data_IF_615315533253
#
_entry.id   IF_615315533253
#
_cell.length_a   1.000
_cell.length_b   1.000
_cell.length_c   1.000
_cell.angle_alpha   90.00
_cell.angle_beta   90.00
_cell.angle_gamma   90.00
#
_symmetry.space_group_name_H-M   'P 1'
#
loop_
_entity.id
_entity.type
_entity.pdbx_description
1 polymer ?
#
# COMPACT_ATOMS: atom_id res chain seq x y z
N UNK A 1 -8.87 15.03 5.37
CA UNK A 1 -9.12 17.04 5.56
C UNK A 1 -10.30 17.21 5.41
N UNK A 2 -10.24 18.91 5.61
CA UNK A 2 -12.48 18.82 5.72
C UNK A 2 -13.01 18.91 4.02
N UNK A 3 -13.85 17.78 4.00
CA UNK A 3 -14.68 18.20 2.73
C UNK A 3 -14.05 16.70 2.14
N UNK A 4 -13.46 16.09 2.65
CA UNK A 4 -12.78 14.67 1.92
C UNK A 4 -13.62 13.20 2.47
N UNK A 5 -14.29 12.07 2.07
CA UNK A 5 -14.24 10.80 2.46
C UNK A 5 -13.36 10.40 3.27
N UNK A 6 -13.21 10.43 4.56
CA UNK A 6 -12.79 9.60 4.96
C UNK A 6 -13.05 7.72 5.50
N UNK A 7 -11.97 7.36 5.46
CA UNK A 7 -13.15 5.47 5.88
C UNK A 7 -11.57 5.64 6.91
N UNK A 8 -11.96 4.22 7.82
CA UNK A 8 -11.05 3.59 8.55
C UNK A 8 -10.03 2.75 7.76
N UNK A 9 -8.85 2.58 7.65
CA UNK A 9 -7.81 2.43 7.05
C UNK A 9 -7.05 1.48 8.08
N UNK A 10 -6.83 0.22 7.16
CA UNK A 10 -6.10 -1.03 8.36
C UNK A 10 -5.22 -0.06 8.49
N UNK A 11 -4.49 0.60 7.57
CA UNK A 11 -2.99 1.03 7.75
C UNK A 11 -1.60 0.15 7.47
N UNK A 12 -1.93 -0.89 7.27
CA UNK A 12 -0.75 -1.78 6.94
C UNK A 12 -1.74 -2.89 6.37
N UNK A 13 -1.92 -2.62 5.19
CA UNK A 13 -2.25 -3.90 3.57
C UNK A 13 -1.64 -4.08 2.98
N UNK A 14 -1.11 -5.29 3.26
CA UNK A 14 -0.06 -6.38 2.61
C UNK A 14 -0.23 -7.96 2.93
N UNK A 15 0.14 -8.77 1.79
CA UNK A 15 -0.31 -10.19 1.62
C UNK A 15 -0.14 -11.06 3.09
N UNK A 16 0.76 -10.42 3.96
CA UNK A 16 0.97 -10.75 4.86
C UNK A 16 -0.08 -11.01 5.87
N UNK A 17 -0.58 -10.00 6.20
CA UNK A 17 -1.33 -9.13 6.78
C UNK A 17 -2.96 -9.80 6.74
N UNK A 18 -3.07 -10.38 5.05
CA UNK A 18 -4.38 -11.32 5.19
C UNK A 18 -4.19 -12.95 5.08
N UNK A 19 -5.12 -13.48 5.89
CA UNK A 19 -5.71 -14.99 5.82
C UNK A 19 -6.68 -15.31 5.11
N UNK A 20 -6.04 -16.16 4.05
CA UNK A 20 -7.16 -16.72 3.41
C UNK A 20 -8.00 -17.90 3.88
N UNK A 21 -9.31 -18.20 3.30
CA UNK A 21 -9.84 -19.23 3.96
C UNK A 21 -9.53 -20.25 1.94
N UNK A 22 -9.56 -21.50 2.15
CA UNK A 22 -9.49 -22.13 0.81
C UNK A 22 -10.64 -23.20 0.90
N UNK A 23 -10.97 -23.11 -0.17
CA UNK A 23 -12.16 -24.29 -0.12
C UNK A 23 -11.52 -25.86 -0.37
N UNK A 24 -12.19 -26.64 -0.66
CA UNK A 24 -11.65 -28.04 -1.37
C UNK A 24 -11.04 -28.26 -2.86
N UNK A 25 -11.16 -27.09 -3.46
CA UNK A 25 -10.95 -26.94 -4.93
C UNK A 25 -9.73 -25.72 -4.96
N UNK A 26 -9.30 -25.51 -3.71
CA UNK A 26 -8.14 -24.69 -3.21
C UNK A 26 -8.24 -23.21 -3.86
N UNK A 27 -9.37 -22.61 -3.92
CA UNK A 27 -9.70 -21.33 -4.31
C UNK A 27 -10.53 -20.85 -3.11
N UNK A 28 -9.72 -19.60 -3.17
CA UNK A 28 -10.26 -18.43 -2.08
C UNK A 28 -11.73 -17.74 -1.84
N UNK A 29 -12.02 -18.40 -0.63
CA UNK A 29 -13.69 -18.33 -0.30
C UNK A 29 -14.21 -16.82 0.83
N UNK A 30 -12.61 -16.98 1.35
CA UNK A 30 -12.68 -15.85 2.44
C UNK A 30 -11.71 -15.22 2.92
N UNK A 31 -11.68 -13.50 3.06
CA UNK A 31 -10.09 -13.12 3.31
C UNK A 31 -10.42 -12.47 5.18
N UNK A 32 -9.91 -12.99 6.02
CA UNK A 32 -9.46 -11.49 7.12
C UNK A 32 -8.42 -11.22 7.21
N UNK A 33 -8.81 -9.83 7.81
CA UNK A 33 -7.07 -8.57 7.63
C UNK A 33 -7.02 -9.29 9.01
N UNK A 34 -6.00 -9.04 9.66
CA UNK A 34 -5.39 -9.33 11.05
C UNK A 34 -4.18 -7.92 11.15
N UNK A 35 -3.66 -7.57 12.39
CA UNK A 35 -2.85 -6.91 12.72
C UNK A 35 -3.28 -5.25 12.27
N UNK A 36 -3.66 -4.91 12.98
CA UNK A 36 -4.79 -3.79 13.21
C UNK A 36 -4.25 -2.53 14.27
N UNK A 37 -2.63 -2.53 13.85
CA UNK A 37 -1.70 -2.22 15.22
C UNK A 37 -1.74 -0.28 14.82
N UNK A 38 -2.46 -0.06 13.34
CA UNK A 38 -1.75 1.25 12.73
C UNK A 38 -3.17 1.19 12.08
N UNK A 39 -4.11 0.86 12.62
CA UNK A 39 -5.29 1.74 11.76
C UNK A 39 -5.66 2.79 12.24
N UNK A 40 -5.80 3.21 10.86
CA UNK A 40 -6.71 5.04 11.15
C UNK A 40 -7.54 5.84 10.37
N UNK A 41 -8.02 6.85 10.53
CA UNK A 41 -9.02 7.23 10.05
C UNK A 41 -8.13 8.27 8.51
N UNK A 42 -8.70 7.90 6.84
CA UNK A 42 -7.70 8.78 6.35
C UNK A 42 -8.48 8.40 5.10
N UNK A 43 -8.21 9.07 3.98
CA UNK A 43 -8.27 8.96 2.55
C UNK A 43 -8.45 7.31 1.75
N UNK A 44 -8.95 6.86 1.31
CA UNK A 44 -9.47 5.16 1.11
C UNK A 44 -8.24 5.05 -0.21
N UNK A 45 -7.68 5.85 -0.47
CA UNK A 45 -6.40 5.52 -1.15
C UNK A 45 -5.36 5.01 -0.69
N UNK A 46 -5.06 5.28 0.59
CA UNK A 46 -4.08 4.75 1.81
C UNK A 46 -3.66 3.65 1.52
N UNK A 47 -4.71 2.36 1.97
CA UNK A 47 -4.46 1.41 1.49
C UNK A 47 -4.52 0.78 0.46
N UNK A 48 -5.32 1.32 -0.21
CA UNK A 48 -5.59 0.63 -1.50
C UNK A 48 -4.32 0.89 -2.58
N UNK A 49 -3.67 1.95 -2.34
CA UNK A 49 -2.14 2.44 -2.80
C UNK A 49 -1.10 1.18 -2.33
N UNK A 50 -0.90 1.17 -0.91
CA UNK A 50 0.06 0.08 -0.04
C UNK A 50 -0.87 -1.36 -0.80
N UNK A 51 -1.60 -1.73 -0.90
CA UNK A 51 -1.53 -3.21 -1.57
C UNK A 51 -1.55 -3.04 -2.96
N UNK A 52 -1.91 -2.65 -3.94
CA UNK A 52 -1.63 -2.40 -5.26
C UNK A 52 0.27 -2.43 -5.09
N UNK A 53 0.77 -1.49 -5.11
CA UNK A 53 2.20 -1.70 -5.00
C UNK A 53 2.99 -2.44 -3.78
N UNK A 54 2.48 -3.07 -2.52
CA UNK A 54 3.12 -4.34 -1.95
C UNK A 54 2.69 -5.50 -2.52
N UNK A 55 1.78 -6.10 -3.08
CA UNK A 55 1.31 -7.43 -3.38
C UNK A 55 0.51 -7.27 -4.99
N UNK A 56 0.27 -6.52 -5.94
CA UNK A 56 0.24 -6.77 -7.21
C UNK A 56 1.29 -7.32 -8.04
N UNK A 57 1.43 -8.04 -8.94
CA UNK A 57 2.83 -8.28 -9.78
C UNK A 57 3.21 -6.65 -10.85
N UNK A 58 3.98 -6.94 -11.29
CA UNK A 58 4.37 -5.71 -11.87
C UNK A 58 3.41 -5.13 -13.08
N UNK A 59 2.67 -6.41 -14.20
CA UNK A 59 2.03 -6.58 -14.85
C UNK A 59 0.75 -6.00 -14.79
N UNK A 60 0.15 -6.32 -13.80
CA UNK A 60 -1.05 -5.90 -13.05
C UNK A 60 -1.26 -3.97 -12.59
N UNK A 61 -0.13 -3.79 -12.33
CA UNK A 61 0.43 -2.55 -11.39
C UNK A 61 0.39 -1.87 -13.05
N UNK A 62 1.41 -2.41 -14.30
CA UNK A 62 0.88 -1.21 -15.77
C UNK A 62 0.01 -1.27 -16.48
N UNK A 63 -0.83 -2.81 -16.86
CA UNK A 63 -2.07 -2.60 -17.62
C UNK A 63 -3.06 -3.01 -17.30
N UNK A 64 -3.67 -2.85 -15.74
CA UNK A 64 -4.58 -3.31 -14.74
C UNK A 64 -4.91 -2.62 -13.98
N UNK A 65 -3.78 -1.32 -13.51
CA UNK A 65 -4.02 -0.87 -12.13
C UNK A 65 -5.53 0.28 -11.82
N UNK A 66 -5.65 0.52 -13.06
CA UNK A 66 -7.19 1.56 -13.34
C UNK A 66 -8.14 0.67 -13.07
N UNK A 67 -8.70 -0.85 -13.66
CA UNK A 67 -9.65 -2.05 -13.33
C UNK A 67 -9.30 -2.16 -11.61
N UNK A 68 -8.39 -2.55 -10.83
CA UNK A 68 -8.81 -2.67 -9.49
C UNK A 68 -9.40 -1.05 -8.92
N UNK A 69 -8.92 0.32 -9.27
CA UNK A 69 -9.45 1.52 -9.09
C UNK A 69 -10.83 1.58 -9.21
N UNK A 70 -11.59 1.37 -10.10
CA UNK A 70 -12.66 1.24 -10.51
C UNK A 70 -13.69 0.33 -9.71
N UNK A 71 -12.75 -1.33 -9.45
CA UNK A 71 -13.28 -1.83 -9.20
C UNK A 71 -13.75 -1.53 -7.41
N UNK A 72 -12.46 -1.44 -6.27
CA UNK A 72 -12.48 -1.01 -5.04
C UNK A 72 -13.80 0.38 -5.63
N UNK A 73 -13.94 1.14 -6.52
CA UNK A 73 -14.90 2.50 -6.24
C UNK A 73 -15.95 2.04 -5.92
N UNK A 74 -16.62 1.14 -6.98
CA UNK A 74 -18.26 1.03 -7.21
C UNK A 74 -18.15 -0.21 -5.89
N UNK A 75 -16.98 -1.41 -5.21
CA UNK A 75 -17.26 -1.73 -3.80
C UNK A 75 -17.37 -0.96 -2.69
N UNK A 76 -16.91 0.46 -2.48
CA UNK A 76 -16.83 1.35 -1.50
C UNK A 76 -18.30 1.92 -1.31
N UNK A 77 -18.52 2.40 -2.83
CA UNK A 77 -19.83 3.19 -2.92
C UNK A 77 -20.99 2.74 -2.44
N UNK A 78 -21.29 1.06 -2.69
CA UNK A 78 -21.54 0.03 -2.74
C UNK A 78 -22.05 -0.20 -1.03
N UNK A 79 -20.96 -0.51 -0.61
CA UNK A 79 -20.83 -0.35 0.95
C UNK A 79 -21.20 0.77 1.75
N UNK A 80 -21.09 2.04 1.72
CA UNK A 80 -21.69 2.63 1.79
C UNK A 80 -22.98 3.17 1.88
N UNK A 81 -23.72 2.90 0.61
CA UNK A 81 -25.18 2.61 0.34
C UNK A 81 -25.70 1.60 1.50
N UNK A 82 -25.41 0.40 1.49
CA UNK A 82 -25.80 -0.97 2.32
C UNK A 82 -25.97 -0.29 3.88
N UNK A 83 -24.49 0.41 4.01
CA UNK A 83 -24.75 1.23 5.49
C UNK A 83 -25.29 2.28 6.20
N UNK A 84 -26.10 3.07 5.29
CA UNK A 84 -26.72 4.05 5.18
C UNK A 84 -25.99 5.27 4.99
N UNK A 85 -25.34 5.48 4.72
CA UNK A 85 -24.19 6.36 4.68
C UNK A 85 -24.29 7.12 3.09
N UNK A 86 -24.90 8.43 3.09
CA UNK A 86 -24.73 9.09 1.81
C UNK A 86 -23.91 9.59 0.88
N UNK A 87 -22.45 9.83 1.40
CA UNK A 87 -21.18 9.74 1.14
C UNK A 87 -21.42 9.08 -0.27
N UNK A 88 -20.64 9.33 -1.13
CA UNK A 88 -19.71 9.11 -2.37
C UNK A 88 -18.78 9.56 -2.53
N UNK A 89 -18.12 8.42 -3.25
CA UNK A 89 -16.32 8.64 -3.88
C UNK A 89 -16.70 8.70 -5.71
N UNK A 90 -16.21 10.11 -6.05
CA UNK A 90 -16.27 9.86 -7.36
C UNK A 90 -14.85 9.33 -8.40
N UNK A 91 -14.17 8.80 -9.67
CA UNK A 91 -13.50 8.41 -10.14
C UNK A 91 -12.30 9.12 -9.71
N UNK A 92 -13.27 10.49 -10.29
CA UNK A 92 -12.11 11.42 -10.16
C UNK A 92 -11.12 12.06 -8.67
N UNK A 93 -12.43 12.06 -7.66
CA UNK A 93 -12.18 12.19 -6.05
C UNK A 93 -10.50 11.33 -5.53
N UNK A 94 -11.72 10.15 -6.10
CA UNK A 94 -10.51 8.69 -5.97
C UNK A 94 -9.00 9.27 -6.69
N UNK A 95 -8.93 9.37 -7.80
CA UNK A 95 -7.72 9.94 -8.63
C UNK A 95 -6.90 11.02 -7.83
N UNK A 96 -7.15 12.35 -7.32
CA UNK A 96 -6.92 13.21 -6.40
C UNK A 96 -6.51 12.87 -4.71
N UNK A 97 -7.32 11.90 -4.82
CA UNK A 97 -6.69 10.89 -3.17
C UNK A 97 -5.46 10.11 -3.29
N UNK A 98 -5.56 9.71 -4.79
CA UNK A 98 -4.15 8.80 -5.08
C UNK A 98 -3.36 9.61 -5.40
N UNK A 99 -3.50 10.53 -5.80
CA UNK A 99 -2.31 12.02 -6.17
C UNK A 99 -2.06 12.51 -4.49
N UNK A 100 -2.92 13.18 -3.59
CA UNK A 100 -2.59 13.26 -2.54
C UNK A 100 -2.09 12.36 -1.47
N UNK A 101 -1.98 10.71 -1.59
CA UNK A 101 -1.24 9.78 -0.76
C UNK A 101 0.36 9.45 -1.68
N UNK A 102 1.01 10.78 -2.62
CA UNK A 102 2.12 10.59 -2.96
C UNK A 102 3.34 10.37 -1.82
N UNK A 103 3.13 11.15 -0.51
CA UNK A 103 4.16 11.23 0.64
C UNK A 103 4.26 9.48 1.09
N UNK A 104 2.77 8.93 1.05
CA UNK A 104 2.63 7.53 1.85
C UNK A 104 3.73 6.41 0.86
N UNK A 105 2.89 7.21 -0.54
CA UNK A 105 3.58 5.87 -1.55
C UNK A 105 5.55 6.26 -1.19
N UNK A 106 5.64 7.05 -0.87
CA UNK A 106 7.48 6.80 -0.74
C UNK A 106 7.67 6.85 0.55
N UNK A 107 7.07 6.85 1.42
CA UNK A 107 7.27 5.83 2.44
C UNK A 107 7.07 4.85 2.30
N UNK A 108 6.20 3.70 1.90
CA UNK A 108 6.30 2.34 1.65
C UNK A 108 7.15 1.90 0.76
N UNK A 109 7.80 2.75 -0.34
CA UNK A 109 8.10 2.46 -1.06
C UNK A 109 9.79 2.06 -0.98
N UNK A 110 10.37 3.08 -0.44
CA UNK A 110 11.65 3.31 1.06
C UNK A 110 11.87 2.70 2.01
N UNK A 111 11.16 2.75 3.10
CA UNK A 111 10.76 2.01 3.85
C UNK A 111 10.39 0.55 3.79
N UNK A 112 9.21 0.69 3.96
CA UNK A 112 8.26 -0.97 3.85
C UNK A 112 8.52 -1.96 3.03
N UNK A 113 8.54 -1.35 2.00
CA UNK A 113 8.78 -2.79 0.54
C UNK A 113 10.39 -2.79 0.86
N UNK A 114 11.71 -2.38 1.08
CA UNK A 114 12.54 -2.81 1.04
C UNK A 114 12.79 -3.75 2.27
N UNK A 115 12.36 -3.05 3.95
CA UNK A 115 13.25 -3.76 4.97
C UNK A 115 12.20 -5.26 4.56
N UNK A 116 11.22 -5.49 3.72
CA UNK A 116 10.23 -6.93 4.17
C UNK A 116 10.69 -7.56 3.00
N UNK A 117 10.51 -7.50 1.57
CA UNK A 117 10.93 -7.82 0.49
C UNK A 117 12.39 -8.15 0.18
N UNK A 118 13.49 -7.75 0.87
CA UNK A 118 14.66 -8.11 0.85
C UNK A 118 15.07 -9.40 1.52
N UNK A 119 14.32 -10.20 2.48
CA UNK A 119 14.17 -11.21 2.90
C UNK A 119 13.98 -12.47 1.79
N UNK A 120 15.61 -12.85 1.85
CA UNK A 120 15.80 -14.10 0.71
C UNK A 120 16.80 -13.60 -0.12
N UNK A 121 16.84 -12.44 -0.33
CA UNK A 121 18.02 -11.62 -1.09
C UNK A 121 19.03 -11.23 -0.13
N UNK A 122 20.50 -11.11 -0.91
CA UNK A 122 21.71 -10.93 -0.14
C UNK A 122 21.34 -9.60 0.57
N UNK A 123 20.62 -8.29 0.00
CA UNK A 123 20.77 -6.92 -0.22
C UNK A 123 19.96 -7.29 1.81
N UNK A 124 19.27 -8.53 2.22
CA UNK A 124 18.33 -8.27 3.48
C UNK A 124 19.63 -7.40 5.06
N UNK A 125 18.70 -7.06 5.51
CA UNK A 125 19.34 -5.94 6.78
C UNK A 125 18.90 -7.27 8.02
N UNK A 126 19.40 -7.09 9.07
CA UNK A 126 18.45 -7.10 10.38
C UNK A 126 18.40 -5.59 11.35
N UNK A 127 17.14 -5.94 11.29
CA UNK A 127 16.46 -4.21 12.42
C UNK A 127 16.47 -4.99 13.89
N UNK A 128 16.90 -5.73 14.67
CA UNK A 128 16.55 -6.04 15.94
C UNK A 128 17.67 -5.29 16.23
N UNK A 129 17.44 -4.85 17.57
CA UNK A 129 17.70 -3.53 18.41
C UNK A 129 17.59 -2.43 17.87
N UNK A 130 16.96 -1.74 16.71
CA UNK A 130 16.84 -0.67 16.42
C UNK A 130 15.53 0.06 17.49
N UNK A 131 15.83 1.57 17.48
CA UNK A 131 14.76 2.43 18.64
C UNK A 131 14.12 3.12 17.89
N UNK A 132 13.13 4.24 18.78
CA UNK A 132 12.39 5.21 18.19
C UNK A 132 13.92 6.35 18.23
N UNK A 133 14.85 6.21 19.02
CA UNK A 133 16.04 7.03 18.40
C UNK A 133 16.90 7.40 17.34
N UNK A 134 17.11 6.27 17.06
CA UNK A 134 17.60 5.88 15.41
C UNK A 134 16.85 6.50 14.47
N UNK A 135 15.24 6.48 14.63
CA UNK A 135 14.51 7.33 13.83
C UNK A 135 14.38 8.57 14.11
N UNK A 136 14.41 9.22 15.50
CA UNK A 136 13.93 10.22 15.69
C UNK A 136 15.05 10.87 15.94
N UNK A 137 16.67 10.75 15.73
CA UNK A 137 17.71 11.47 15.69
C UNK A 137 18.01 12.46 14.16
N UNK A 138 17.17 12.19 12.94
CA UNK A 138 17.25 12.82 11.95
C UNK A 138 18.70 12.37 11.05
N UNK A 139 18.99 11.58 11.45
CA UNK A 139 20.35 10.83 10.72
C UNK A 139 19.68 9.66 9.92
N UNK A 140 20.55 9.25 8.87
CA UNK A 140 20.44 8.25 7.90
C UNK A 140 20.56 7.30 9.02
N UNK A 141 19.97 6.22 8.73
CA UNK A 141 20.44 4.86 9.13
C UNK A 141 20.80 3.84 8.46
N UNK A 142 22.22 3.97 8.71
CA UNK A 142 23.10 3.18 7.73
C UNK A 142 22.41 1.57 7.20
N UNK A 143 21.87 0.64 7.88
CA UNK A 143 21.40 -0.61 7.92
C UNK A 143 20.38 -0.32 6.52
N UNK A 144 19.07 0.95 6.59
CA UNK A 144 17.85 1.34 5.90
C UNK A 144 19.21 1.93 4.45
N UNK A 145 20.11 2.78 4.67
CA UNK A 145 20.84 2.96 3.57
C UNK A 145 20.97 1.85 2.37
N UNK A 146 21.96 0.85 3.23
CA UNK A 146 22.71 0.04 2.94
C UNK A 146 21.54 -0.92 1.90
N UNK A 147 20.39 -0.87 2.33
CA UNK A 147 18.95 -1.75 1.64
C UNK A 147 18.76 -0.96 0.51
N UNK A 148 18.67 0.52 0.70
CA UNK A 148 18.64 1.19 -0.28
C UNK A 148 19.12 1.67 -1.78
N UNK A 149 20.44 1.03 -1.43
CA UNK A 149 21.94 0.88 -2.35
C UNK A 149 21.71 -0.73 -2.58
N UNK A 150 20.96 -1.50 -2.55
CA UNK A 150 20.90 -2.61 -2.43
C UNK A 150 20.18 -2.95 -3.98
N UNK A 151 20.81 -4.32 -4.81
CA UNK A 151 20.37 -4.47 -5.83
C UNK A 151 18.28 -4.28 -5.80
N UNK A 152 17.72 -5.19 -5.15
CA UNK A 152 16.87 -5.46 -5.29
C UNK A 152 15.85 -4.09 -5.09
N UNK A 153 16.35 -3.17 -4.07
CA UNK A 153 15.91 -1.94 -4.45
C UNK A 153 15.88 -0.96 -5.60
N UNK A 154 16.80 -1.40 -6.04
CA UNK A 154 17.33 -0.82 -7.80
C UNK A 154 16.71 -1.33 -8.82
N UNK A 155 16.69 -2.05 -8.85
CA UNK A 155 15.46 -3.36 -9.97
C UNK A 155 13.88 -2.85 -9.40
N UNK A 156 13.22 -2.66 -8.21
CA UNK A 156 12.01 -2.97 -8.16
C UNK A 156 11.64 -0.93 -8.45
N UNK A 157 12.46 -0.23 -7.76
CA UNK A 157 11.85 1.07 -7.13
C UNK A 157 11.47 2.25 -8.42
N UNK A 158 12.92 2.10 -9.75
CA UNK A 158 12.24 3.08 -10.69
C UNK A 158 10.71 2.22 -11.17
N UNK A 159 10.65 1.32 -11.01
CA UNK A 159 9.27 0.72 -12.30
C UNK A 159 7.79 1.12 -11.43
N UNK A 160 7.96 1.12 -10.18
CA UNK A 160 7.13 1.40 -9.40
C UNK A 160 6.75 2.68 -8.95
N UNK A 161 7.70 4.09 -9.33
CA UNK A 161 7.66 5.14 -8.89
C UNK A 161 7.32 5.57 -10.64
N UNK A 162 7.60 4.61 -11.86
CA UNK A 162 7.26 5.18 -13.59
C UNK A 162 5.63 4.56 -13.13
N UNK A 163 5.26 3.66 -12.84
CA UNK A 163 3.93 3.40 -12.64
C UNK A 163 3.46 4.27 -12.11
N UNK A 164 3.14 4.20 -10.90
CA UNK A 164 2.62 5.60 -9.43
C UNK A 164 2.34 7.32 -10.33
N UNK A 165 3.83 7.28 -10.88
CA UNK A 165 3.26 8.60 -11.82
C UNK A 165 2.67 8.62 -13.11
N UNK A 166 2.72 7.26 -13.60
CA UNK A 166 2.01 6.96 -15.44
C UNK A 166 0.66 7.22 -14.96
N UNK A 167 -0.05 6.88 -13.52
CA UNK A 167 -1.57 6.49 -13.23
C UNK A 167 -1.91 8.05 -12.69
N UNK A 168 -1.06 9.00 -11.87
CA UNK A 168 -1.22 9.86 -11.14
C UNK A 168 -1.17 11.28 -11.98
N UNK A 169 -0.30 11.01 -13.68
CA UNK A 169 -0.52 12.22 -14.47
C UNK A 169 -1.45 12.00 -15.37
N UNK A 170 -1.93 11.03 -15.74
CA UNK A 170 -2.71 11.03 -16.99
C UNK A 170 -4.48 11.83 -16.50
#
# INVERSE_FOLDING_TARGET
QPGRLNVLNHGDMWIYNMLFKYNEAKEVVKVKFVDNQVSRYNVPAVDLVQFIFSCAQSEVREDRQQELYDHYLEVLNRTLEETGCSERLTAKQLKEDVRSVAPWFIGITVFSIPCVFSVGTKDVQNFDGLTAEDYRSGKANPKILKLLHGEFFKSLYPNMVRQYLAYIES
#
